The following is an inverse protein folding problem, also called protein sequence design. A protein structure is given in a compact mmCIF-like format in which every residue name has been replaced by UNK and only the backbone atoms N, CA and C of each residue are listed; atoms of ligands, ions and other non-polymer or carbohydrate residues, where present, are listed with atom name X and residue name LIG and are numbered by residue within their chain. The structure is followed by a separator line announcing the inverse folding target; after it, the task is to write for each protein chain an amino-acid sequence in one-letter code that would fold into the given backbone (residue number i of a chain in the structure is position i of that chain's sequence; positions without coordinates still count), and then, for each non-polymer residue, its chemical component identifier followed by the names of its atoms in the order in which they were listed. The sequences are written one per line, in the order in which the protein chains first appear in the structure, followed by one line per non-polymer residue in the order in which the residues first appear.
data_IF_354509650672
#
_entry.id   IF_354509650672
#
_cell.length_a   1.000
_cell.length_b   1.000
_cell.length_c   1.000
_cell.angle_alpha   90.00
_cell.angle_beta   90.00
_cell.angle_gamma   90.00
#
_symmetry.space_group_name_H-M   'P 1'
#
loop_
_entity.id
_entity.type
_entity.pdbx_description
1 polymer ?
#
# COMPACT_ATOMS: atom_id res chain seq x y z
N UNK A 1 0.57 -0.74 -7.52
CA UNK A 1 1.57 0.23 -7.98
C UNK A 1 1.22 1.92 -7.74
N UNK A 2 -0.09 1.78 -8.76
CA UNK A 2 -0.54 3.41 -9.24
C UNK A 2 -0.70 3.75 -7.69
N UNK A 3 -1.19 3.35 -6.57
CA UNK A 3 -1.51 4.04 -5.45
C UNK A 3 0.02 4.43 -4.37
N UNK A 4 0.72 3.17 -4.76
CA UNK A 4 2.19 3.23 -4.07
C UNK A 4 2.95 4.83 -4.98
N UNK A 5 3.01 4.87 -5.93
CA UNK A 5 3.65 5.63 -6.77
C UNK A 5 3.58 7.09 -6.73
N UNK A 6 2.10 7.32 -6.46
CA UNK A 6 1.25 8.34 -6.44
C UNK A 6 1.66 8.91 -4.94
N UNK A 7 1.10 7.86 -3.99
CA UNK A 7 1.99 8.35 -2.31
C UNK A 7 2.82 8.87 -1.99
N UNK A 8 3.93 8.18 -2.96
CA UNK A 8 5.77 8.79 -2.41
C UNK A 8 5.79 9.65 -3.38
N UNK A 9 5.32 10.08 -5.02
CA UNK A 9 5.54 11.38 -5.36
C UNK A 9 4.87 12.12 -4.17
N UNK A 10 3.64 12.17 -3.81
CA UNK A 10 2.52 13.01 -2.78
C UNK A 10 3.76 13.33 -1.49
N UNK A 11 4.27 12.55 -0.77
CA UNK A 11 5.35 12.49 0.37
C UNK A 11 6.12 13.28 -0.15
N UNK A 12 6.97 12.88 -0.91
CA UNK A 12 7.81 13.63 -1.77
C UNK A 12 7.80 15.55 -1.24
N UNK A 13 6.77 15.76 -2.82
CA UNK A 13 6.31 17.56 -2.79
C UNK A 13 5.61 17.60 -1.41
N UNK A 14 5.02 16.88 -0.69
CA UNK A 14 4.31 17.49 0.65
C UNK A 14 5.65 18.00 1.71
N UNK A 15 6.48 17.15 1.93
CA UNK A 15 7.64 17.25 2.33
C UNK A 15 9.07 18.24 1.89
N UNK A 16 8.48 18.29 1.16
CA UNK A 16 9.27 19.89 0.62
C UNK A 16 8.19 21.12 1.09
N UNK A 17 7.13 20.85 0.76
CA UNK A 17 6.47 22.31 1.36
C UNK A 17 6.90 22.38 2.99
N UNK A 18 6.48 21.30 3.10
CA UNK A 18 6.63 21.49 5.18
C UNK A 18 7.86 21.69 5.20
N UNK A 19 8.54 21.18 5.07
CA UNK A 19 10.18 21.62 5.68
C UNK A 19 11.51 22.31 5.15
N UNK A 20 10.38 22.89 4.02
CA UNK A 20 11.16 23.49 2.96
C UNK A 20 11.98 24.92 3.48
N UNK A 21 10.95 25.87 4.36
CA UNK A 21 11.47 26.73 5.02
C UNK A 21 12.30 26.85 6.28
N UNK A 22 12.58 25.68 6.96
CA UNK A 22 13.35 25.03 8.33
C UNK A 22 14.53 24.41 7.26
N UNK A 23 14.43 23.54 6.73
CA UNK A 23 15.59 22.89 5.91
C UNK A 23 16.55 23.30 4.64
N UNK A 24 15.16 23.00 3.58
CA UNK A 24 15.70 23.73 2.11
C UNK A 24 16.09 24.92 1.91
N UNK A 25 15.52 26.36 2.39
CA UNK A 25 16.07 27.59 2.42
C UNK A 25 17.42 28.00 2.73
N UNK A 26 18.03 26.89 4.21
CA UNK A 26 19.26 27.59 4.56
C UNK A 26 20.78 26.28 3.61
N UNK A 27 19.87 25.40 3.12
CA UNK A 27 20.77 24.58 2.50
C UNK A 27 20.96 24.89 0.87
N UNK A 28 19.47 25.55 0.14
CA UNK A 28 19.76 26.24 -1.51
C UNK A 28 19.69 27.16 -1.53
N UNK A 29 18.97 28.36 -0.43
CA UNK A 29 18.37 29.71 -0.85
C UNK A 29 17.62 30.30 -1.32
N UNK A 30 16.71 31.12 -0.80
CA UNK A 30 15.35 31.68 -1.79
C UNK A 30 15.13 31.70 -2.96
N UNK A 31 15.97 31.68 -3.38
CA UNK A 31 15.52 31.37 -5.40
C UNK A 31 15.27 29.71 -5.71
N UNK A 32 16.28 28.87 -5.62
CA UNK A 32 15.61 27.76 -5.81
C UNK A 32 14.64 27.55 -5.16
N UNK A 33 14.67 27.19 -3.61
CA UNK A 33 13.53 26.83 -2.67
C UNK A 33 12.19 27.21 -3.49
N UNK A 34 12.25 28.49 -3.95
CA UNK A 34 10.95 29.30 -4.05
C UNK A 34 10.31 28.49 -5.45
N UNK A 35 11.37 27.59 -6.58
CA UNK A 35 11.09 27.26 -7.70
C UNK A 35 10.65 25.75 -7.45
N UNK A 36 11.18 25.46 -6.68
CA UNK A 36 10.92 23.95 -5.62
C UNK A 36 9.54 23.98 -5.08
N UNK A 37 9.48 24.90 -4.16
CA UNK A 37 7.99 24.91 -3.67
C UNK A 37 7.08 25.25 -4.90
N UNK A 38 7.16 25.85 -5.50
CA UNK A 38 5.97 26.29 -6.50
C UNK A 38 5.76 25.15 -7.45
N UNK A 39 6.27 24.50 -7.95
CA UNK A 39 6.65 23.30 -8.45
C UNK A 39 6.11 22.27 -7.69
N UNK A 40 6.57 21.70 -6.99
CA UNK A 40 5.94 20.59 -5.83
C UNK A 40 4.43 21.30 -5.32
N UNK A 41 3.78 22.66 -4.88
CA UNK A 41 2.85 22.43 -4.79
C UNK A 41 1.67 22.24 -5.48
N UNK A 42 1.92 23.51 -6.65
CA UNK A 42 1.09 22.71 -8.10
C UNK A 42 1.03 20.90 -8.51
N UNK A 43 1.84 20.31 -8.64
CA UNK A 43 2.07 19.23 -8.81
C UNK A 43 1.64 18.62 -7.62
N UNK A 44 1.43 18.65 -6.47
CA UNK A 44 1.24 18.20 -4.71
C UNK A 44 -0.86 17.98 -5.06
N UNK A 45 -1.44 19.77 -5.67
CA UNK A 45 -2.48 19.72 -6.15
C UNK A 45 -3.24 18.81 -6.84
N UNK A 46 -2.62 18.60 -7.93
CA UNK A 46 -2.95 18.03 -9.18
C UNK A 46 -2.95 16.47 -9.14
N UNK A 47 -1.91 15.88 -8.40
CA UNK A 47 -2.01 14.36 -8.01
C UNK A 47 -3.08 14.17 -7.27
N UNK A 48 -3.32 14.98 -5.74
CA UNK A 48 -3.75 14.88 -5.07
C UNK A 48 -4.92 14.10 -4.99
N UNK A 49 -6.12 14.32 -6.06
CA UNK A 49 -6.96 14.47 -6.25
C UNK A 49 -6.84 12.19 -7.20
N UNK A 50 -5.38 11.93 -7.78
CA UNK A 50 -5.58 11.15 -8.30
C UNK A 50 -4.75 9.95 -6.99
N UNK A 51 -4.69 9.99 -6.11
CA UNK A 51 -4.23 9.44 -4.80
C UNK A 51 -5.90 9.09 -4.51
N UNK A 52 -6.64 9.88 -3.90
CA UNK A 52 -8.26 9.26 -3.64
C UNK A 52 -9.18 8.87 -4.71
N UNK A 53 -8.53 8.87 -5.69
CA UNK A 53 -9.19 7.92 -6.76
C UNK A 53 -8.84 5.90 -6.57
N UNK A 54 -7.32 6.28 -6.61
CA UNK A 54 -6.53 5.16 -6.18
C UNK A 54 -6.89 4.52 -5.34
N UNK A 55 -7.30 5.38 -4.09
CA UNK A 55 -7.28 4.72 -2.80
C UNK A 55 -8.92 4.37 -2.83
N UNK A 56 -9.64 4.91 -3.37
CA UNK A 56 -11.41 4.47 -3.73
C UNK A 56 -11.02 2.77 -4.42
N UNK A 57 -10.07 3.07 -5.66
CA UNK A 57 -9.65 1.91 -6.52
C UNK A 57 -9.18 0.46 -5.36
N UNK A 58 -8.52 0.41 -4.73
CA UNK A 58 -8.41 -0.25 -3.48
C UNK A 58 -9.40 -0.71 -2.91
N UNK A 59 -9.57 0.01 -1.85
CA UNK A 59 -10.78 -0.31 -1.34
C UNK A 59 -11.66 -1.07 -2.07
N UNK A 60 -12.37 -0.63 -3.03
CA UNK A 60 -13.01 -1.87 -3.92
C UNK A 60 -12.66 -2.71 -4.27
N UNK A 61 -11.48 -3.11 -4.20
CA UNK A 61 -10.76 -4.23 -4.88
C UNK A 61 -10.38 -5.19 -4.09
N UNK A 62 -9.97 -4.65 -2.49
CA UNK A 62 -9.79 -5.39 -1.75
C UNK A 62 -10.46 -5.68 -0.12
N UNK A 63 -11.75 -5.06 -0.18
CA UNK A 63 -12.27 -4.83 0.93
C UNK A 63 -13.28 -5.98 1.21
N UNK A 64 -13.80 -7.11 0.42
CA UNK A 64 -14.17 -8.28 1.05
C UNK A 64 -13.15 -9.40 1.23
N UNK A 65 -11.48 -9.17 1.20
CA UNK A 65 -10.81 -10.15 1.93
C UNK A 65 -9.95 -9.68 3.07
N UNK A 66 -10.54 -8.35 3.36
CA UNK A 66 -9.96 -7.76 4.43
C UNK A 66 -11.13 -7.71 5.47
N UNK A 67 -12.32 -8.08 5.11
CA UNK A 67 -13.13 -8.41 6.63
C UNK A 67 -12.45 -9.15 7.55
N UNK A 68 -12.43 -8.82 8.87
CA UNK A 68 -12.38 -9.55 9.83
C UNK A 68 -13.06 -10.97 10.12
N UNK A 69 -11.68 -12.41 10.26
CA UNK A 69 -12.38 -13.70 9.85
C UNK A 69 -11.96 -14.22 11.55
N UNK A 70 -12.69 -15.36 11.84
CA UNK A 70 -12.13 -16.06 13.10
C UNK A 70 -10.35 -16.27 13.29
N UNK A 71 -9.97 -15.97 14.32
CA UNK A 71 -8.56 -16.09 14.22
C UNK A 71 -7.81 -14.79 14.21
N UNK A 72 -8.29 -13.96 13.56
CA UNK A 72 -7.71 -12.74 13.62
C UNK A 72 -7.27 -11.73 15.28
N UNK A 73 -8.30 -12.08 16.17
CA UNK A 73 -7.94 -11.42 17.05
C UNK A 73 -7.23 -12.13 17.87
N UNK A 74 -6.68 -13.62 18.32
CA UNK A 74 -5.49 -14.09 18.74
C UNK A 74 -4.02 -14.20 18.00
N UNK A 75 -4.38 -13.52 16.99
CA UNK A 75 -3.23 -13.59 15.77
C UNK A 75 -3.07 -12.03 16.46
N UNK A 76 -3.67 -10.92 16.35
CA UNK A 76 -3.20 -9.88 16.65
C UNK A 76 -2.58 -9.72 18.64
N UNK A 77 -3.25 -10.81 19.38
CA UNK A 77 -2.96 -10.60 20.74
C UNK A 77 -1.54 -11.08 20.87
N UNK A 78 -1.26 -12.04 19.78
CA UNK A 78 0.18 -12.97 19.70
C UNK A 78 1.58 -12.03 19.16
N UNK A 79 0.70 -10.82 18.85
CA UNK A 79 1.41 -10.15 17.65
C UNK A 79 1.88 -10.75 16.18
N UNK A 80 1.52 -11.60 15.81
CA UNK A 80 1.91 -11.89 14.67
C UNK A 80 2.91 -13.66 15.38
N UNK A 81 2.62 -13.57 16.44
CA UNK A 81 3.88 -14.57 16.31
C UNK A 81 5.10 -14.46 17.46
N UNK A 82 4.95 -13.12 17.58
CA UNK A 82 6.09 -12.45 18.57
C UNK A 82 6.27 -12.58 20.17
N UNK A 83 4.85 -12.83 20.10
CA UNK A 83 4.68 -12.96 21.61
C UNK A 83 3.87 -14.56 21.63
N UNK A 84 4.60 -15.42 22.38
CA UNK A 84 4.56 -16.64 22.86
C UNK A 84 5.33 -17.33 21.78
N UNK A 85 5.19 -18.81 22.08
CA UNK A 85 5.93 -19.91 21.20
C UNK A 85 4.40 -20.67 20.26
N UNK A 86 4.51 -20.81 19.16
CA UNK A 86 3.86 -21.23 17.97
C UNK A 86 3.48 -20.24 16.76
N UNK A 87 3.12 -21.14 15.67
CA UNK A 87 2.14 -20.37 14.86
C UNK A 87 1.20 -20.00 14.93
N UNK A 88 1.14 -19.16 14.65
CA UNK A 88 -0.41 -18.02 14.46
C UNK A 88 -1.05 -17.73 12.94
N UNK A 89 -1.93 -18.82 12.93
CA UNK A 89 -2.62 -19.19 11.76
C UNK A 89 -3.28 -17.96 11.02
N UNK A 90 -2.85 -17.94 9.80
CA UNK A 90 -3.38 -16.78 8.72
C UNK A 90 -4.36 -16.96 7.97
N UNK A 91 -5.17 -16.51 7.52
CA UNK A 91 -6.27 -16.23 6.07
C UNK A 91 -5.30 -15.54 4.78
N UNK A 92 -6.25 -15.06 3.73
CA UNK A 92 -5.56 -14.83 2.45
C UNK A 92 -5.11 -13.25 2.90
N UNK A 93 -5.26 -12.48 4.09
CA UNK A 93 -4.97 -11.71 4.71
C UNK A 93 -4.37 -11.86 5.73
N UNK A 94 -3.22 -11.84 7.06
CA UNK A 94 -3.04 -12.21 8.41
C UNK A 94 -3.46 -10.51 8.66
N UNK A 95 -4.27 -10.56 10.41
CA UNK A 95 -4.60 -9.31 10.66
C UNK A 95 -3.63 -8.20 10.95
N UNK A 96 -2.84 -8.28 10.64
CA UNK A 96 -1.16 -7.30 10.78
C UNK A 96 -2.02 -6.56 8.91
N UNK A 97 -2.09 -7.46 8.15
CA UNK A 97 -1.84 -6.65 6.71
C UNK A 97 -3.46 -6.20 6.30
N UNK A 98 -4.31 -6.48 7.76
CA UNK A 98 -5.80 -6.38 7.39
C UNK A 98 -5.88 -4.42 8.54
N UNK A 99 -4.88 -4.87 9.28
CA UNK A 99 -4.42 -3.55 10.04
C UNK A 99 -4.05 -2.51 9.26
N UNK A 100 -3.04 -2.87 8.64
CA UNK A 100 -2.53 -1.83 7.58
C UNK A 100 -3.46 -1.00 6.58
N UNK A 101 -4.44 -2.27 5.57
CA UNK A 101 -5.24 -1.87 4.91
C UNK A 101 -6.56 -0.84 5.27
N UNK A 102 -6.38 -1.12 6.41
CA UNK A 102 -8.11 -0.37 7.17
C UNK A 102 -6.91 1.19 7.84
N UNK A 103 -6.19 1.02 8.30
CA UNK A 103 -5.56 2.07 8.43
C UNK A 103 -5.15 3.16 7.17
N UNK A 104 -4.74 2.80 5.62
CA UNK A 104 -4.46 3.56 4.68
C UNK A 104 -5.63 3.94 4.19
N UNK A 105 -6.83 3.36 4.38
CA UNK A 105 -8.39 3.94 4.14
C UNK A 105 -8.64 5.14 5.03
N UNK A 106 -8.32 5.07 7.01
CA UNK A 106 -8.73 6.18 7.37
C UNK A 106 -8.29 7.32 7.44
N UNK A 107 -6.66 7.00 7.18
CA UNK A 107 -5.87 8.49 7.18
C UNK A 107 -5.48 8.56 5.86
N UNK A 108 -5.68 7.45 4.80
CA UNK A 108 -6.00 8.51 3.56
C UNK A 108 -6.54 9.02 2.94
N UNK A 109 -8.16 8.41 3.62
CA UNK A 109 -9.35 9.48 3.36
C UNK A 109 -9.48 10.99 4.11
N UNK A 110 -8.88 10.83 5.43
CA UNK A 110 -8.78 12.19 6.31
C UNK A 110 -7.91 13.10 5.64
N UNK A 111 -6.61 12.75 4.88
CA UNK A 111 -5.80 13.54 4.07
C UNK A 111 -6.00 13.95 2.98
N UNK A 112 -6.92 13.17 2.57
CA UNK A 112 -7.89 13.44 1.15
C UNK A 112 -8.77 14.80 1.38
N UNK A 113 -9.54 14.61 1.71
CA UNK A 113 -10.94 15.48 2.75
C UNK A 113 -10.06 15.96 2.60
N UNK A 114 -9.30 16.88 3.88
CA UNK A 114 -8.73 17.62 4.23
C UNK A 114 -7.29 18.50 3.07
N UNK A 115 -6.94 17.83 2.25
CA UNK A 115 -6.59 18.51 1.20
C UNK A 115 -7.14 18.96 0.20
N UNK A 116 -8.30 18.14 -0.17
CA UNK A 116 -9.46 19.09 -1.08
C UNK A 116 -10.09 20.46 -0.77
N UNK A 117 -10.05 20.37 0.86
CA UNK A 117 -10.33 21.78 1.57
C UNK A 117 -9.37 22.82 1.76
N UNK A 118 -8.14 22.26 1.81
CA UNK A 118 -6.97 23.44 1.36
C UNK A 118 -6.44 24.05 0.15
N UNK A 119 -6.94 22.64 -1.03
CA UNK A 119 -6.79 23.58 -2.29
C UNK A 119 -8.39 24.32 -2.90
N UNK A 120 -9.03 24.03 -1.98
CA UNK A 120 -10.37 24.78 -2.19
C UNK A 120 -10.90 26.25 -1.62
N UNK A 121 -10.19 27.33 -1.32
CA UNK A 121 -10.30 28.11 -0.05
C UNK A 121 -11.84 28.77 -0.63
N UNK A 122 -11.99 29.00 -1.62
CA UNK A 122 -13.30 29.92 -2.39
C UNK A 122 -14.76 29.29 -2.10
N UNK A 123 -14.60 28.06 -1.53
CA UNK A 123 -15.99 27.66 -1.04
C UNK A 123 -16.68 27.93 0.31
N UNK A 124 -15.90 29.44 0.94
CA UNK A 124 -16.72 29.75 1.58
C UNK A 124 -16.17 29.39 2.87
N UNK A 125 -15.25 28.19 3.24
CA UNK A 125 -14.73 27.56 4.46
C UNK A 125 -14.33 28.75 5.39
N UNK A 126 -14.56 28.40 6.84
CA UNK A 126 -13.99 30.04 7.83
C UNK A 126 -12.46 29.28 8.17
N UNK A 127 -12.15 30.11 9.10
CA UNK A 127 -10.59 29.93 9.57
C UNK A 127 -10.10 28.46 10.19
N UNK A 128 -11.29 28.22 10.82
CA UNK A 128 -11.57 27.25 12.03
C UNK A 128 -11.04 26.10 11.23
N UNK A 129 -12.10 25.78 10.01
CA UNK A 129 -12.33 24.29 9.33
C UNK A 129 -10.62 24.74 8.60
N UNK A 130 -10.19 25.26 8.19
CA UNK A 130 -8.98 25.72 7.50
C UNK A 130 -7.96 25.08 8.53
N UNK A 131 -8.15 25.64 9.77
CA UNK A 131 -6.50 25.48 10.69
C UNK A 131 -6.58 23.43 10.82
N UNK A 132 -8.09 23.47 10.84
CA UNK A 132 -8.48 22.09 11.29
C UNK A 132 -7.70 21.05 10.65
N UNK A 133 -7.76 21.35 9.27
CA UNK A 133 -8.00 21.03 7.92
C UNK A 133 -6.49 20.73 7.75
N UNK A 134 -5.35 21.77 8.01
CA UNK A 134 -4.09 21.92 7.77
C UNK A 134 -3.50 21.15 9.07
N UNK A 135 -4.22 20.66 10.05
CA UNK A 135 -3.35 20.21 11.24
C UNK A 135 -3.46 18.65 10.99
N UNK A 136 -4.99 18.19 10.54
CA UNK A 136 -5.44 16.73 10.10
C UNK A 136 -4.41 16.39 9.10
N UNK A 137 -4.32 17.50 7.80
CA UNK A 137 -4.04 17.10 6.78
C UNK A 137 -2.04 16.56 7.20
N UNK A 138 -1.44 17.36 7.28
CA UNK A 138 0.04 17.55 8.15
C UNK A 138 0.21 15.94 9.09
N UNK A 139 -0.68 15.99 10.13
CA UNK A 139 -0.42 15.13 10.79
C UNK A 139 -0.42 13.59 10.40
N UNK A 140 -1.96 13.52 9.80
CA UNK A 140 -2.56 12.87 9.07
C UNK A 140 -0.81 12.13 7.99
N UNK A 141 -0.68 12.96 7.04
CA UNK A 141 0.73 12.49 6.23
C UNK A 141 1.97 12.12 7.01
N UNK A 142 2.13 12.47 7.84
CA UNK A 142 3.67 12.14 9.15
C UNK A 142 3.34 10.73 9.24
N UNK A 143 2.00 10.32 9.90
CA UNK A 143 1.33 9.33 10.51
C UNK A 143 1.93 8.03 9.40
N UNK A 144 1.00 8.43 7.97
CA UNK A 144 0.84 7.83 7.14
C UNK A 144 2.13 7.41 6.54
N UNK A 145 3.22 8.38 6.34
CA UNK A 145 5.30 8.15 5.87
C UNK A 145 5.50 7.29 6.79
N UNK A 146 5.37 7.56 8.02
CA UNK A 146 6.31 6.99 9.08
C UNK A 146 5.74 5.12 9.19
N UNK A 147 4.19 5.15 8.80
CA UNK A 147 3.92 3.35 9.18
C UNK A 147 4.01 3.08 7.76
N UNK A 148 4.02 3.39 6.62
CA UNK A 148 4.24 3.10 5.10
C UNK A 148 5.73 2.75 5.10
N UNK A 149 6.78 3.73 5.78
CA UNK A 149 8.13 3.11 5.75
C UNK A 149 8.31 1.56 6.77
N UNK A 150 7.72 1.28 7.86
CA UNK A 150 7.90 0.24 8.30
C UNK A 150 6.60 -1.36 7.44
N UNK A 151 5.61 -0.36 6.87
CA UNK A 151 4.85 -1.35 5.79
C UNK A 151 6.44 -2.03 4.87
N UNK A 152 7.08 -1.09 3.63
CA UNK A 152 7.71 -0.87 2.67
C UNK A 152 8.93 -2.23 3.13
N UNK A 153 9.47 -2.12 4.28
CA UNK A 153 10.63 -2.48 5.36
C UNK A 153 9.87 -4.07 5.10
N UNK A 154 9.02 -4.15 5.49
CA UNK A 154 8.42 -5.83 6.03
C UNK A 154 7.84 -6.51 4.43
N UNK A 155 7.32 -5.51 3.92
CA UNK A 155 7.09 -5.86 2.63
C UNK A 155 8.10 -6.47 1.36
N UNK A 156 9.28 -5.71 1.93
CA UNK A 156 10.69 -6.37 0.83
C UNK A 156 12.02 -7.05 1.76
N UNK A 157 12.45 -6.48 2.90
CA UNK A 157 13.27 -6.78 3.62
C UNK A 157 12.80 -7.80 5.10
N UNK A 158 12.28 -7.63 5.71
CA UNK A 158 11.84 -7.99 7.00
C UNK A 158 10.58 -9.51 6.73
N UNK A 159 10.43 -9.98 5.90
CA UNK A 159 9.58 -10.44 4.98
C UNK A 159 10.25 -11.00 3.92
N UNK A 160 11.60 -11.84 4.07
CA UNK A 160 11.98 -12.66 2.42
C UNK A 160 10.52 -13.47 1.78
N UNK A 161 10.42 -13.08 0.57
CA UNK A 161 9.60 -13.60 -0.81
C UNK A 161 8.45 -12.90 -0.69
N UNK A 162 7.78 -11.83 0.29
CA UNK A 162 6.92 -10.97 0.45
C UNK A 162 6.29 -9.79 -0.84
N UNK A 163 7.94 -9.50 -0.98
CA UNK A 163 7.54 -8.35 -2.43
C UNK A 163 7.04 -9.61 -3.81
N UNK A 164 7.06 -10.94 -3.79
CA UNK A 164 7.13 -11.13 -4.94
C UNK A 164 5.61 -11.06 -5.52
N UNK A 165 4.57 -11.44 -4.72
CA UNK A 165 2.94 -11.06 -5.06
C UNK A 165 3.12 -9.34 -5.54
N UNK A 166 3.55 -8.76 -5.14
CA UNK A 166 3.75 -7.42 -6.11
C UNK A 166 4.16 -7.14 -7.10
N UNK A 167 5.60 -7.83 -7.52
CA UNK A 167 6.22 -8.14 -8.77
C UNK A 167 5.70 -8.74 -9.64
N UNK A 168 5.46 -10.20 -9.55
CA UNK A 168 4.61 -11.34 -10.24
C UNK A 168 3.36 -11.64 -10.14
N UNK A 169 2.86 -11.25 -9.32
CA UNK A 169 1.35 -11.16 -8.57
C UNK A 169 1.07 -12.82 -8.27
N UNK A 170 2.42 -13.55 -8.47
CA UNK A 170 2.49 -14.86 -7.47
C UNK A 170 3.40 -14.78 -6.57
N UNK A 171 3.25 -16.26 -5.42
CA UNK A 171 3.94 -16.18 -4.27
C UNK A 171 4.17 -17.95 -4.26
N UNK A 172 5.37 -17.75 -3.61
CA UNK A 172 5.57 -19.70 -3.14
C UNK A 172 4.52 -20.13 -2.26
N UNK A 173 4.75 -21.38 -2.28
CA UNK A 173 3.41 -22.58 -2.05
C UNK A 173 3.98 -22.71 -0.63
N UNK A 174 5.06 -23.13 0.08
CA UNK A 174 5.88 -22.93 1.14
C UNK A 174 5.71 -21.46 1.92
N UNK A 175 6.33 -20.65 1.77
CA UNK A 175 5.92 -19.08 2.08
C UNK A 175 3.97 -19.04 2.45
N UNK A 176 3.54 -19.42 2.01
CA UNK A 176 2.01 -19.29 1.96
C UNK A 176 1.93 -20.16 3.23
N UNK A 177 2.34 -21.22 3.18
CA UNK A 177 2.10 -22.58 4.31
C UNK A 177 2.77 -22.05 5.24
N UNK A 178 3.97 -21.00 5.46
CA UNK A 178 4.47 -20.30 6.71
C UNK A 178 3.68 -19.18 7.21
N UNK A 179 3.03 -18.41 6.57
CA UNK A 179 2.26 -16.97 6.96
C UNK A 179 1.22 -16.72 6.82
N UNK A 180 0.39 -17.99 5.88
CA UNK A 180 -1.15 -17.94 5.53
C UNK A 180 -1.85 -19.12 5.22
N UNK A 181 -1.24 -20.34 6.31
CA UNK A 181 -1.45 -21.34 5.85
C UNK A 181 -3.45 -21.67 6.24
N UNK A 182 -4.22 -20.94 6.49
CA UNK A 182 -5.32 -21.08 5.82
C UNK A 182 -5.82 -21.18 4.43
N UNK A 183 -5.31 -19.94 3.94
CA UNK A 183 -4.91 -19.88 2.25
C UNK A 183 -4.50 -20.68 2.04
N UNK A 184 -3.10 -21.50 2.24
CA UNK A 184 -2.67 -22.55 1.75
C UNK A 184 -3.40 -23.65 1.70
N UNK A 185 -4.61 -23.66 2.45
CA UNK A 185 -5.12 -24.93 2.64
C UNK A 185 -6.56 -24.89 1.03
N UNK A 186 -6.83 -23.84 1.48
CA UNK A 186 -7.92 -23.68 0.28
C UNK A 186 -7.09 -23.75 -1.12
N UNK A 187 -6.20 -22.83 -1.70
CA UNK A 187 -5.66 -22.98 -2.96
C UNK A 187 -4.77 -24.17 -3.34
N UNK A 188 -4.72 -25.32 -2.51
CA UNK A 188 -4.56 -26.59 -2.25
C UNK A 188 -5.47 -27.90 -2.85
N UNK A 189 -6.80 -27.07 -2.38
CA UNK A 189 -8.11 -27.92 -1.84
C UNK A 189 -8.94 -27.24 -3.52
N UNK A 190 -8.97 -26.25 -3.97
CA UNK A 190 -9.49 -26.17 -5.23
C UNK A 190 -8.22 -26.05 -6.38
N UNK A 191 -6.90 -26.75 -5.99
CA UNK A 191 -6.12 -27.27 -7.68
C UNK A 191 -5.50 -25.94 -7.74
N UNK A 192 -4.77 -24.56 -7.05
CA UNK A 192 -4.82 -23.78 -7.71
C UNK A 192 -3.20 -23.63 -7.77
N UNK A 193 -2.74 -24.51 -7.35
CA UNK A 193 -1.36 -24.37 -7.13
C UNK A 193 -0.46 -24.55 -8.52
N UNK A 194 0.27 -23.70 -9.05
CA UNK A 194 1.13 -24.12 -10.35
C UNK A 194 2.36 -24.50 -10.27
N UNK A 195 2.33 -25.61 -11.09
CA UNK A 195 3.84 -26.32 -10.59
C UNK A 195 4.56 -25.55 -11.30
N UNK A 196 6.08 -26.01 -11.34
CA UNK A 196 7.32 -24.76 -11.95
C UNK A 196 6.91 -24.59 -13.26
N UNK A 197 6.28 -25.91 -14.06
CA UNK A 197 6.44 -25.92 -15.65
C UNK A 197 5.26 -25.20 -15.94
N UNK A 198 4.00 -24.70 -15.35
CA UNK A 198 3.24 -23.90 -15.77
C UNK A 198 3.10 -22.88 -15.44
N UNK A 199 3.93 -22.54 -14.45
CA UNK A 199 4.62 -20.78 -14.20
C UNK A 199 5.49 -20.57 -14.81
N UNK A 200 6.35 -21.34 -15.72
CA UNK A 200 7.06 -20.85 -16.81
C UNK A 200 6.95 -20.32 -18.00
N UNK A 201 5.60 -21.44 -18.10
CA UNK A 201 4.77 -20.86 -19.64
C UNK A 201 4.35 -19.88 -19.32
N UNK A 202 3.53 -19.68 -18.38
CA UNK A 202 2.64 -18.38 -18.32
C UNK A 202 3.81 -17.39 -18.49
N UNK A 203 4.70 -17.38 -17.90
CA UNK A 203 5.62 -16.37 -18.01
C UNK A 203 6.78 -16.35 -19.40
N UNK A 204 6.37 -16.80 -20.17
CA UNK A 204 7.15 -17.16 -21.69
C UNK A 204 8.51 -17.50 -21.63
N UNK A 205 8.75 -18.35 -20.28
CA UNK A 205 10.15 -18.56 -20.24
C UNK A 205 10.26 -20.24 -20.92
N UNK A 206 8.98 -21.01 -20.99
CA UNK A 206 8.99 -22.20 -22.34
C UNK A 206 8.16 -22.13 -22.88
N UNK A 207 8.53 -22.44 -24.31
CA UNK A 207 7.31 -22.53 -25.42
C UNK A 207 5.74 -23.40 -24.75
N UNK A 208 4.97 -23.05 -25.34
CA UNK A 208 3.70 -23.88 -25.72
C UNK A 208 4.14 -25.40 -26.21
N UNK A 209 3.89 -26.06 -25.69
CA UNK A 209 3.82 -27.42 -26.13
C UNK A 209 2.68 -27.82 -27.28
N UNK A 210 3.93 -28.37 -27.97
CA UNK A 210 3.15 -28.62 -29.29
C UNK A 210 2.29 -30.08 -28.92
N UNK A 211 1.77 -30.34 -28.29
CA UNK A 211 1.25 -31.28 -28.35
C UNK A 211 0.25 -31.15 -28.88
N UNK A 212 -0.66 -30.35 -28.92
CA UNK A 212 -1.76 -30.30 -29.87
C UNK A 212 -2.23 -30.45 -31.16
N UNK A 213 -0.72 -30.85 -31.78
CA UNK A 213 -0.83 -31.13 -32.89
C UNK A 213 -0.63 -32.84 -33.55
N UNK A 214 -1.04 -33.27 -32.86
CA UNK A 214 -1.03 -35.31 -32.50
C UNK A 214 -2.33 -35.70 -32.56
N UNK A 215 -3.50 -34.84 -32.06
CA UNK A 215 -4.90 -35.12 -31.94
C UNK A 215 -5.94 -35.06 -33.29
N UNK A 216 -5.09 -34.42 -34.21
CA UNK A 216 -5.98 -34.29 -35.40
C UNK A 216 -5.57 -35.11 -37.25
N UNK A 217 -4.13 -36.16 -36.56
CA UNK A 217 -4.08 -36.75 -37.87
C UNK A 217 -5.04 -38.07 -37.81
#
# INVERSE_FOLDING_TARGET
WTLAIVFLFLALTGLILLLGRTMLIPLFGHDLFSLLASASKESHNLIGPIFLVSLIMMVVSFARRNIYEKGDLTWLLKGGGFIGKGHVSGGFFNMGEKSWYWMVILIGLAISISGLILVSPNFGQGRVIMAISHVVHVLGAIILIAVSLGHMYMGSIGTEGSIEAMKSGYVDINWVEAHHDRWAQQVKENDEVLTAEEFARLHGRIPESTDNAKAQS
#
